data_IF_494785351093
#
_entry.id   IF_494785351093
#
_cell.length_a   1.000
_cell.length_b   1.000
_cell.length_c   1.000
_cell.angle_alpha   90.00
_cell.angle_beta   90.00
_cell.angle_gamma   90.00
#
_symmetry.space_group_name_H-M   'P 1'
#
loop_
_entity.id
_entity.type
_entity.pdbx_description
1 polymer ?
#
# COMPACT_ATOMS: atom_id res chain seq x y z
N UNK A 1 -7.32 34.64 -54.42
CA UNK A 1 -6.30 33.79 -53.80
C UNK A 1 -6.17 34.62 -52.43
N UNK A 2 -6.99 35.67 -51.91
CA UNK A 2 -7.20 35.61 -50.01
C UNK A 2 -7.34 35.21 -49.23
N UNK A 3 -8.24 33.88 -50.26
CA UNK A 3 -9.65 33.73 -48.72
C UNK A 3 -9.26 32.41 -48.67
N UNK A 4 -8.58 31.75 -49.50
CA UNK A 4 -7.86 29.97 -49.59
C UNK A 4 -6.87 30.27 -48.40
N UNK A 5 -6.03 31.12 -47.95
CA UNK A 5 -4.90 30.71 -46.99
C UNK A 5 -5.78 30.54 -45.41
N UNK A 6 -7.17 31.90 -44.78
CA UNK A 6 -7.48 31.20 -43.49
C UNK A 6 -8.35 30.11 -43.11
N UNK A 7 -8.95 29.41 -44.33
CA UNK A 7 -9.45 28.41 -44.39
C UNK A 7 -8.38 26.89 -44.27
N UNK A 8 -7.27 27.09 -45.01
CA UNK A 8 -6.57 26.11 -44.43
C UNK A 8 -6.06 26.32 -43.30
N UNK A 9 -5.62 26.74 -42.65
CA UNK A 9 -5.15 27.29 -41.11
C UNK A 9 -6.22 26.83 -39.70
N UNK A 10 -7.62 27.40 -40.54
CA UNK A 10 -8.82 26.68 -39.49
C UNK A 10 -8.47 25.32 -39.59
N UNK A 11 -8.27 24.56 -41.03
CA UNK A 11 -8.03 23.12 -41.04
C UNK A 11 -7.41 22.32 -39.82
N UNK A 12 -6.08 23.15 -39.73
CA UNK A 12 -5.12 22.63 -38.70
C UNK A 12 -5.33 22.87 -37.80
N UNK A 13 -5.81 23.63 -37.24
CA UNK A 13 -6.09 23.92 -36.13
C UNK A 13 -7.38 22.84 -35.45
N UNK A 14 -8.26 22.69 -36.09
CA UNK A 14 -9.30 21.36 -35.81
C UNK A 14 -8.45 20.21 -35.55
N UNK A 15 -7.67 19.64 -36.44
CA UNK A 15 -6.91 18.17 -36.15
C UNK A 15 -6.15 18.08 -35.11
N UNK A 16 -5.46 19.59 -34.42
CA UNK A 16 -4.50 19.47 -33.41
C UNK A 16 -5.04 18.86 -32.03
N UNK A 17 -6.75 19.30 -31.75
CA UNK A 17 -7.28 19.46 -30.91
C UNK A 17 -7.84 18.35 -30.46
N UNK A 18 -7.58 17.07 -31.21
CA UNK A 18 -8.31 16.02 -31.12
C UNK A 18 -7.18 14.70 -30.68
N UNK A 19 -5.75 15.11 -30.40
CA UNK A 19 -5.14 14.04 -29.73
C UNK A 19 -4.98 14.08 -28.30
N UNK A 20 -6.24 14.12 -27.47
CA UNK A 20 -6.01 13.99 -25.94
C UNK A 20 -6.26 12.21 -26.53
N UNK A 21 -5.08 11.59 -25.75
CA UNK A 21 -4.94 10.20 -25.78
C UNK A 21 -4.81 9.87 -24.46
N UNK A 22 -6.81 9.91 -23.89
CA UNK A 22 -6.96 9.14 -22.52
C UNK A 22 -6.86 7.55 -22.47
N UNK A 23 -5.63 7.27 -22.15
CA UNK A 23 -5.52 6.18 -21.68
C UNK A 23 -6.16 5.87 -20.29
N UNK A 24 -6.86 4.90 -20.44
CA UNK A 24 -7.64 4.29 -19.82
C UNK A 24 -6.40 2.99 -19.06
N UNK A 25 -5.91 3.17 -18.12
CA UNK A 25 -5.37 2.80 -17.31
C UNK A 25 -5.85 1.57 -16.04
N UNK A 26 -6.21 0.33 -16.38
CA UNK A 26 -6.85 -0.67 -16.27
C UNK A 26 -5.69 -0.64 -14.60
N UNK A 27 -6.69 -0.84 -13.24
CA UNK A 27 -6.03 -1.09 -12.18
C UNK A 27 -5.62 -2.81 -11.89
N UNK A 28 -4.95 -3.10 -11.82
CA UNK A 28 -4.37 -4.77 -11.45
C UNK A 28 -4.00 -4.74 -9.68
N UNK A 29 -4.16 -5.62 -9.13
CA UNK A 29 -4.07 -6.07 -7.62
C UNK A 29 -2.25 -6.15 -8.18
N UNK A 30 -1.66 -6.24 -7.18
CA UNK A 30 -0.14 -6.28 -7.19
C UNK A 30 -0.01 -7.72 -7.29
N UNK A 31 1.08 -8.35 -7.62
CA UNK A 31 1.99 -9.58 -7.58
C UNK A 31 1.07 -10.99 -6.78
N UNK A 32 1.00 -12.31 -6.74
CA UNK A 32 0.92 -12.67 -5.65
C UNK A 32 1.85 -12.90 -4.63
N UNK A 33 3.31 -12.59 -5.25
CA UNK A 33 3.53 -12.85 -3.81
C UNK A 33 3.92 -11.31 -3.11
N UNK A 34 2.72 -10.38 -3.02
CA UNK A 34 2.57 -9.36 -2.26
C UNK A 34 0.75 -9.64 -1.85
N UNK A 35 0.30 -9.89 -2.44
CA UNK A 35 -1.75 -10.32 -2.63
C UNK A 35 -1.60 -12.14 -2.39
N UNK A 36 -1.84 -12.96 -1.55
CA UNK A 36 -2.31 -13.85 -0.97
C UNK A 36 -3.84 -13.57 -0.67
N UNK A 37 -4.55 -15.08 -0.32
CA UNK A 37 -5.68 -15.38 -0.20
C UNK A 37 -6.16 -14.96 1.84
N UNK A 38 -4.29 -15.25 2.10
CA UNK A 38 -4.45 -14.75 3.71
C UNK A 38 -4.23 -13.43 3.81
N UNK A 39 -3.28 -12.78 3.04
CA UNK A 39 -2.58 -11.44 3.49
C UNK A 39 -3.05 -10.89 2.11
N UNK A 40 -3.66 -9.61 1.97
CA UNK A 40 -3.52 -8.33 0.82
C UNK A 40 -3.17 -7.08 1.30
N UNK A 41 -2.78 -6.42 0.11
CA UNK A 41 -2.71 -4.97 0.34
C UNK A 41 -4.33 -4.28 0.40
N UNK A 42 -4.10 -2.94 1.26
CA UNK A 42 -5.13 -2.10 1.43
C UNK A 42 -4.17 -1.09 1.63
N UNK A 43 -5.46 -0.10 1.20
CA UNK A 43 -5.59 1.27 1.40
C UNK A 43 -4.01 1.67 0.16
N UNK A 44 -4.08 1.67 -0.81
CA UNK A 44 -2.87 1.97 -1.80
C UNK A 44 -2.99 3.44 -1.98
N UNK A 45 -1.73 4.07 -2.06
CA UNK A 45 -1.66 5.26 -1.89
C UNK A 45 -0.05 5.27 -2.62
N UNK A 46 -0.79 6.32 -4.16
CA UNK A 46 0.59 6.35 -5.05
C UNK A 46 1.20 7.98 -4.92
N UNK A 47 2.73 8.22 -4.81
CA UNK A 47 3.15 9.10 -4.26
C UNK A 47 2.65 10.07 -5.87
N UNK A 48 3.09 11.35 -5.75
CA UNK A 48 2.96 12.33 -6.75
C UNK A 48 3.30 12.34 -7.86
N UNK A 49 4.66 11.84 -8.03
CA UNK A 49 5.30 11.64 -8.84
C UNK A 49 5.40 10.40 -9.68
N UNK A 50 4.68 9.30 -9.25
CA UNK A 50 3.60 8.17 -9.98
C UNK A 50 4.92 7.13 -9.61
N UNK A 51 6.11 6.71 -8.99
CA UNK A 51 7.31 6.55 -8.65
C UNK A 51 7.45 5.29 -7.74
N UNK A 52 6.14 5.70 -6.85
CA UNK A 52 6.38 4.72 -5.27
C UNK A 52 4.77 4.31 -4.99
N UNK A 53 4.29 2.82 -4.71
CA UNK A 53 3.14 2.63 -4.01
C UNK A 53 3.26 2.32 -2.24
N UNK A 54 2.74 3.00 -1.30
CA UNK A 54 2.51 2.56 -0.31
C UNK A 54 0.99 1.87 0.14
N UNK A 55 1.63 0.85 1.46
CA UNK A 55 0.49 0.27 1.10
C UNK A 55 0.42 -0.47 2.58
N UNK A 56 -1.04 -0.51 3.69
CA UNK A 56 -1.08 -1.40 4.58
C UNK A 56 -1.09 -3.28 4.19
N UNK A 57 0.08 -3.98 4.80
CA UNK A 57 -0.53 -5.56 4.40
C UNK A 57 -0.97 -5.95 5.72
N UNK A 58 -2.29 -6.68 6.29
CA UNK A 58 -3.01 -7.01 7.53
C UNK A 58 -2.84 -8.47 7.37
N UNK A 59 -2.52 -9.43 8.40
CA UNK A 59 -2.60 -10.74 8.71
C UNK A 59 -1.84 -11.19 8.15
N UNK A 60 -0.24 -11.11 7.68
CA UNK A 60 0.94 -11.27 7.27
C UNK A 60 1.49 -12.26 8.33
N UNK A 61 2.10 -13.65 8.04
CA UNK A 61 2.67 -14.29 9.15
C UNK A 61 4.11 -13.60 9.34
N UNK A 62 4.48 -12.94 8.02
CA UNK A 62 5.98 -12.36 8.00
C UNK A 62 5.46 -10.76 8.47
N UNK A 63 5.05 -10.00 9.59
CA UNK A 63 4.89 -8.93 10.18
C UNK A 63 6.18 -8.43 11.08
N UNK A 64 6.00 -7.24 10.90
CA UNK A 64 7.19 -6.85 12.10
C UNK A 64 6.66 -7.04 13.36
N UNK A 65 7.69 -7.94 14.51
CA UNK A 65 7.51 -8.16 15.28
C UNK A 65 7.90 -6.70 16.77
N UNK A 66 7.31 -5.79 16.47
CA UNK A 66 7.72 -4.72 17.33
C UNK A 66 6.35 -4.52 18.18
N UNK A 67 6.65 -3.98 19.36
CA UNK A 67 5.35 -3.98 20.12
C UNK A 67 6.36 -3.11 21.72
N UNK A 68 5.71 -1.57 21.60
CA UNK A 68 6.10 -0.85 21.91
C UNK A 68 5.30 -0.50 23.31
N UNK A 69 5.39 -0.15 23.91
CA UNK A 69 4.70 0.57 25.02
C UNK A 69 5.63 0.80 26.32
N UNK A 70 5.17 2.51 26.60
CA UNK A 70 6.04 3.28 27.06
C UNK A 70 7.68 3.37 26.79
N UNK A 71 7.48 3.33 25.65
CA UNK A 71 9.02 3.25 24.91
C UNK A 71 9.85 2.48 24.36
N UNK A 72 9.59 1.25 25.60
CA UNK A 72 10.31 -0.10 25.53
C UNK A 72 9.49 -0.79 24.05
N UNK A 73 10.79 -1.20 23.57
CA UNK A 73 9.86 -2.68 22.42
C UNK A 73 9.84 -4.01 23.72
N UNK A 74 8.68 -4.76 23.97
CA UNK A 74 8.89 -5.59 24.75
C UNK A 74 8.95 -6.87 23.62
N UNK A 75 8.63 -6.69 22.55
CA UNK A 75 8.58 -8.09 21.43
C UNK A 75 10.85 -8.42 21.88
N UNK A 76 11.61 -8.06 22.38
CA UNK A 76 12.78 -8.06 22.61
C UNK A 76 13.16 -8.73 24.28
N UNK A 77 11.84 -8.89 24.85
CA UNK A 77 12.36 -8.95 26.39
C UNK A 77 10.93 -10.28 26.40
N UNK A 78 9.98 -10.46 25.81
CA UNK A 78 9.01 -11.37 26.27
C UNK A 78 9.07 -12.27 24.87
N UNK A 79 8.99 -14.47 25.66
CA UNK A 79 9.04 -15.04 24.70
C UNK A 79 7.70 -15.32 24.22
N UNK A 80 7.81 -15.64 22.98
CA UNK A 80 6.86 -15.59 21.71
C UNK A 80 5.15 -16.55 22.39
N UNK A 81 5.21 -17.19 23.02
CA UNK A 81 4.09 -16.89 24.18
C UNK A 81 3.62 -15.74 24.56
N UNK A 82 4.31 -15.25 25.28
CA UNK A 82 4.33 -14.09 26.43
C UNK A 82 3.30 -12.97 25.21
N UNK A 83 4.41 -12.57 23.71
CA UNK A 83 4.04 -11.91 23.03
C UNK A 83 3.05 -12.41 22.56
N UNK A 84 2.84 -12.90 21.58
CA UNK A 84 1.34 -13.42 21.46
C UNK A 84 0.08 -13.17 22.38
N UNK A 85 0.18 -14.11 23.49
CA UNK A 85 -0.79 -13.36 24.59
C UNK A 85 -1.38 -11.90 24.89
N UNK A 86 0.42 -11.45 24.93
CA UNK A 86 0.51 -9.62 24.93
C UNK A 86 -0.65 -9.08 23.89
N UNK A 87 -0.52 -9.35 22.56
CA UNK A 87 -1.12 -9.07 21.29
C UNK A 87 -3.05 -9.59 21.31
N UNK A 88 -2.68 -10.45 21.37
CA UNK A 88 -4.43 -11.01 22.25
C UNK A 88 -5.07 -10.09 22.93
N UNK A 89 -4.82 -9.87 24.08
CA UNK A 89 -5.34 -8.51 25.24
C UNK A 89 -5.37 -7.38 24.38
N UNK A 90 -3.72 -6.66 24.14
CA UNK A 90 -4.04 -5.95 23.11
C UNK A 90 -5.12 -5.53 21.80
N UNK A 91 -5.21 -6.74 21.15
CA UNK A 91 -6.77 -6.65 20.21
C UNK A 91 -7.67 -6.69 20.31
N UNK A 92 -8.25 -7.77 21.69
CA UNK A 92 -9.37 -7.61 22.17
C UNK A 92 -9.84 -6.69 22.90
N UNK A 93 -8.71 -5.71 23.29
CA UNK A 93 -8.85 -4.34 24.17
C UNK A 93 -9.21 -3.20 22.85
N UNK A 94 -8.86 -3.46 21.71
CA UNK A 94 -8.97 -3.00 20.53
C UNK A 94 -10.52 -2.87 20.13
N UNK A 95 -10.56 -4.63 19.75
CA UNK A 95 -12.02 -4.82 19.22
C UNK A 95 -13.12 -4.76 19.62
N UNK A 96 -13.38 -4.56 21.02
CA UNK A 96 -13.73 -5.57 22.01
C UNK A 96 -14.90 -6.88 22.25
N UNK A 97 -14.12 -7.28 21.25
CA UNK A 97 -14.41 -8.83 21.78
C UNK A 97 -13.08 -9.70 21.42
N UNK A 98 -12.83 -10.83 22.27
CA UNK A 98 -12.06 -12.07 22.11
C UNK A 98 -11.41 -12.02 20.73
N UNK A 99 -9.92 -12.13 20.45
CA UNK A 99 -9.33 -12.63 19.57
C UNK A 99 -8.77 -13.47 19.95
N UNK A 100 -8.92 -14.40 18.64
CA UNK A 100 -8.13 -16.07 19.16
C UNK A 100 -6.57 -16.13 18.43
N UNK A 101 -6.75 -15.20 17.23
CA UNK A 101 -5.46 -15.42 15.99
C UNK A 101 -4.49 -13.82 16.12
N UNK A 102 -4.34 -13.39 16.83
CA UNK A 102 -3.77 -12.07 16.96
C UNK A 102 -2.71 -11.96 15.50
N UNK A 103 -1.86 -12.92 15.00
CA UNK A 103 -1.22 -12.93 13.81
C UNK A 103 -2.00 -12.64 12.40
N UNK A 104 -3.16 -13.39 12.54
CA UNK A 104 -3.91 -12.83 11.58
C UNK A 104 -5.47 -11.99 12.00
N UNK A 105 -5.07 -11.40 12.72
CA UNK A 105 -5.81 -10.10 13.11
C UNK A 105 -5.90 -8.96 11.88
N UNK A 106 -7.03 -8.47 11.83
CA UNK A 106 -6.56 -7.20 10.96
C UNK A 106 -6.38 -5.83 11.54
N UNK A 107 -5.99 -5.97 12.75
CA UNK A 107 -5.39 -5.21 13.61
C UNK A 107 -3.77 -5.28 13.49
N UNK A 108 -3.32 -6.73 12.94
CA UNK A 108 -2.14 -6.91 12.56
C UNK A 108 -1.72 -6.12 11.26
N UNK A 109 -1.05 -5.05 11.38
CA UNK A 109 -0.58 -4.21 9.96
C UNK A 109 0.67 -3.54 9.65
N UNK A 110 1.55 -3.87 8.66
CA UNK A 110 2.69 -3.25 8.55
C UNK A 110 2.50 -2.04 7.30
N UNK A 111 3.04 -1.51 7.12
CA UNK A 111 3.28 -0.69 6.32
C UNK A 111 4.40 -0.99 5.04
N UNK A 112 3.74 -1.57 3.47
CA UNK A 112 4.86 -1.85 2.47
C UNK A 112 5.16 -0.41 1.82
N UNK A 113 5.97 -0.42 0.81
CA UNK A 113 6.66 0.49 -0.02
C UNK A 113 6.89 -0.33 -1.33
N UNK A 114 6.17 -0.50 -2.49
CA UNK A 114 6.52 -0.92 -3.75
C UNK A 114 7.17 -0.21 -4.90
N UNK A 115 8.42 0.30 -5.55
CA UNK A 115 8.92 0.88 -6.22
C UNK A 115 9.09 0.39 -7.94
N UNK A 116 9.29 0.64 -8.73
CA UNK A 116 9.41 0.66 -10.01
C UNK A 116 8.57 -0.33 -10.73
N UNK A 117 6.82 0.45 -10.58
CA UNK A 117 5.65 -0.06 -11.53
C UNK A 117 6.05 -0.98 -12.73
N UNK A 118 7.08 -0.99 -13.04
CA UNK A 118 6.87 -1.11 -14.88
C UNK A 118 8.13 -2.36 -15.26
N UNK A 119 8.61 -2.64 -13.83
CA UNK A 119 9.41 -3.96 -14.11
C UNK A 119 8.71 -5.09 -13.56
N UNK A 120 9.08 -6.08 -14.13
CA UNK A 120 9.00 -7.51 -14.16
C UNK A 120 9.30 -7.81 -12.79
N UNK A 121 9.79 -7.12 -11.76
CA UNK A 121 10.52 -7.13 -10.33
C UNK A 121 9.94 -6.47 -9.37
N UNK A 122 8.65 -5.95 -9.45
CA UNK A 122 8.64 -4.78 -8.31
C UNK A 122 9.52 -4.99 -7.04
N UNK A 123 10.42 -3.84 -6.32
CA UNK A 123 10.81 -3.85 -5.31
C UNK A 123 9.93 -3.83 -3.90
N UNK A 124 9.94 -4.61 -3.03
CA UNK A 124 8.93 -4.54 -2.08
C UNK A 124 9.27 -4.94 -0.85
N UNK A 125 9.52 -3.24 -0.14
CA UNK A 125 10.20 -2.94 1.24
C UNK A 125 8.82 -2.94 2.07
N UNK A 126 9.10 -3.55 3.26
CA UNK A 126 8.60 -3.69 4.25
C UNK A 126 9.01 -2.12 4.88
N UNK A 127 8.38 -1.38 5.61
CA UNK A 127 9.37 -0.25 6.42
C UNK A 127 8.80 -0.55 8.02
N UNK A 128 10.13 -0.14 8.35
CA UNK A 128 10.22 -0.27 9.86
C UNK A 128 9.36 0.71 11.14
N UNK A 129 9.11 -0.42 12.13
CA UNK A 129 7.70 0.28 13.07
C UNK A 129 8.79 1.12 14.18
N UNK A 130 8.18 2.17 14.69
CA UNK A 130 6.98 2.56 14.29
C UNK A 130 6.72 4.03 13.59
N UNK A 131 5.76 3.54 12.37
CA UNK A 131 6.09 4.87 11.51
C UNK A 131 5.05 5.89 11.73
N UNK A 132 4.05 5.57 12.46
CA UNK A 132 3.08 6.49 13.13
C UNK A 132 3.27 6.26 15.01
N UNK A 133 4.43 7.80 15.80
CA UNK A 133 4.11 8.00 16.90
C UNK A 133 2.99 9.43 17.03
N UNK A 134 1.90 9.33 16.61
CA UNK A 134 0.85 10.68 16.27
C UNK A 134 0.51 10.95 17.97
#
# INVERSE_FOLDING_TARGET
MKHIIPAIAMVCLVLTSGLSQQSWYKLEKLSSSINSDESHELRPIVTRDGSCIYFTKQGSEDFNHVLQEGGIDLSKYLSDEEYILKLKEVYSGLSGVEEENPIRSSFNQDIWLVNQFDSNRPIVKRLPSPINNA
#
